data_IF_754624499688
#
_entry.id   IF_754624499688
#
_cell.length_a   1.000
_cell.length_b   1.000
_cell.length_c   1.000
_cell.angle_alpha   90.00
_cell.angle_beta   90.00
_cell.angle_gamma   90.00
#
_symmetry.space_group_name_H-M   'P 1'
#
loop_
_entity.id
_entity.type
_entity.pdbx_description
1 polymer ?
#
# COMPACT_ATOMS: atom_id res chain seq x y z
N UNK A 1 -7.71 -4.07 21.14
CA UNK A 1 -8.15 -3.93 19.76
C UNK A 1 -6.93 -4.55 18.13
N UNK A 2 -7.26 -5.20 18.07
CA UNK A 2 -7.34 -6.33 16.73
C UNK A 2 -6.36 -5.50 15.36
N UNK A 3 -5.57 -5.85 15.10
CA UNK A 3 -5.12 -4.94 13.54
C UNK A 3 -6.10 -5.21 12.77
N UNK A 4 -5.83 -4.01 11.91
CA UNK A 4 -6.83 -3.69 10.97
C UNK A 4 -6.78 -4.80 9.93
N UNK A 5 -5.11 -4.84 9.57
CA UNK A 5 -4.77 -5.43 8.42
C UNK A 5 -4.54 -7.07 8.64
N UNK A 6 -4.43 -8.03 8.15
CA UNK A 6 -4.44 -9.40 8.15
C UNK A 6 -3.01 -9.51 7.21
N UNK A 7 -1.90 -9.92 7.66
CA UNK A 7 -0.15 -9.82 6.85
C UNK A 7 -0.74 -11.20 5.54
N UNK A 8 -1.55 -12.14 5.49
CA UNK A 8 -1.41 -12.84 4.42
C UNK A 8 -2.19 -12.49 3.29
N UNK A 9 -3.57 -11.60 3.90
CA UNK A 9 -4.23 -11.27 2.93
C UNK A 9 -3.45 -9.82 2.33
N UNK A 10 -2.68 -9.09 2.78
CA UNK A 10 -2.16 -8.00 2.10
C UNK A 10 -1.12 -8.59 1.23
N UNK A 11 -0.42 -9.68 1.70
CA UNK A 11 0.29 -10.08 0.81
C UNK A 11 0.30 -10.70 -0.18
N UNK A 12 -1.28 -11.17 -0.05
CA UNK A 12 -1.69 -11.85 -1.38
C UNK A 12 -2.89 -10.79 -2.43
N UNK A 13 -2.81 -9.68 -1.86
CA UNK A 13 -3.27 -8.34 -2.63
C UNK A 13 -2.03 -7.77 -3.82
N UNK A 14 -1.02 -7.84 -2.55
CA UNK A 14 0.05 -7.07 -3.54
C UNK A 14 0.76 -8.45 -4.71
N UNK A 15 0.75 -9.52 -4.55
CA UNK A 15 1.47 -11.03 -5.31
C UNK A 15 0.29 -10.82 -6.66
N UNK A 16 -0.79 -10.61 -5.99
CA UNK A 16 -2.13 -10.30 -7.50
C UNK A 16 -1.55 -8.98 -8.24
N UNK A 17 -1.18 -8.13 -8.13
CA UNK A 17 -0.64 -7.08 -8.85
C UNK A 17 0.69 -7.53 -9.97
N UNK A 18 2.19 -8.79 -9.15
CA UNK A 18 3.04 -8.89 -9.92
C UNK A 18 2.69 -9.56 -11.24
N UNK A 19 3.47 -8.80 -12.33
CA UNK A 19 3.66 -9.35 -13.85
C UNK A 19 2.54 -8.69 -14.67
N UNK A 20 1.80 -7.26 -14.15
CA UNK A 20 0.77 -6.19 -14.27
C UNK A 20 2.07 -5.09 -15.47
N UNK A 21 1.48 -5.18 -16.82
CA UNK A 21 1.80 -4.57 -17.47
C UNK A 21 3.46 -3.39 -17.33
N UNK A 22 2.61 -2.37 -16.08
CA UNK A 22 3.22 -1.15 -16.22
C UNK A 22 2.96 -0.97 -13.91
N UNK A 23 4.23 -0.53 -13.78
CA UNK A 23 4.30 0.20 -12.22
C UNK A 23 2.11 0.72 -11.84
N UNK A 24 2.56 1.71 -12.47
CA UNK A 24 0.83 2.47 -12.14
C UNK A 24 -0.28 1.87 -12.19
N UNK A 25 -0.09 0.24 -13.56
CA UNK A 25 -1.40 -1.03 -13.50
C UNK A 25 -1.27 -1.21 -12.14
N UNK A 26 -0.08 -1.77 -11.23
CA UNK A 26 0.03 -2.74 -10.31
C UNK A 26 -0.14 -1.74 -9.00
N UNK A 27 0.23 -0.61 -8.69
CA UNK A 27 -0.43 0.44 -7.97
C UNK A 27 -1.77 0.57 -7.86
N UNK A 28 -2.41 0.60 -9.42
CA UNK A 28 -3.90 1.31 -9.09
C UNK A 28 -4.47 -0.02 -8.77
N UNK A 29 -4.25 -1.39 -9.34
CA UNK A 29 -4.69 -2.55 -9.13
C UNK A 29 -4.57 -2.81 -7.01
N UNK A 30 -3.44 -2.83 -6.56
CA UNK A 30 -3.03 -3.03 -5.23
C UNK A 30 -4.34 -1.51 -4.31
N UNK A 31 -4.41 -0.34 -4.90
CA UNK A 31 -5.06 0.11 -3.91
C UNK A 31 -6.72 0.39 -4.44
N UNK A 32 -6.79 -0.21 -5.41
CA UNK A 32 -8.55 -1.27 -5.85
C UNK A 32 -8.83 -2.19 -5.01
N UNK A 33 -7.82 -2.78 -4.69
CA UNK A 33 -8.45 -4.12 -4.20
C UNK A 33 -7.86 -3.87 -2.23
N UNK A 34 -7.13 -2.59 -1.82
CA UNK A 34 -7.09 -2.60 -0.74
C UNK A 34 -8.51 -1.99 -0.15
N UNK A 35 -8.62 -0.34 -0.61
CA UNK A 35 -9.98 0.18 -0.78
C UNK A 35 -11.23 -0.42 -0.84
N UNK A 36 -11.39 -1.64 -1.55
CA UNK A 36 -12.41 -2.59 -1.53
C UNK A 36 -12.36 -3.44 -0.36
N UNK A 37 -11.55 -4.01 0.01
CA UNK A 37 -11.37 -4.82 1.31
C UNK A 37 -11.40 -3.98 2.58
N UNK A 38 -10.63 -3.04 2.41
CA UNK A 38 -10.84 -2.16 3.97
C UNK A 38 -11.01 -0.83 3.44
N UNK A 39 -12.65 -0.92 3.53
CA UNK A 39 -13.41 0.63 3.61
C UNK A 39 -13.07 1.51 4.63
N UNK A 40 -12.56 2.89 4.19
CA UNK A 40 -11.94 3.85 4.52
C UNK A 40 -11.35 3.90 5.86
N UNK A 41 -9.74 2.65 5.22
CA UNK A 41 -8.38 2.47 6.19
C UNK A 41 -7.70 3.05 5.06
N UNK A 42 -8.21 3.91 4.09
CA UNK A 42 -6.82 3.36 2.72
C UNK A 42 -7.31 4.90 2.42
N UNK A 43 -6.28 5.82 1.88
CA UNK A 43 -5.86 7.07 1.62
C UNK A 43 -5.03 7.27 0.33
N UNK A 44 -5.55 7.64 -1.15
CA UNK A 44 -4.83 7.55 -1.94
C UNK A 44 -4.79 9.31 -2.19
N UNK A 45 -5.12 9.92 -1.55
CA UNK A 45 -4.98 11.47 -2.07
C UNK A 45 -3.42 12.20 -1.64
N UNK A 46 -2.89 10.97 -0.74
CA UNK A 46 -1.40 11.65 -0.18
C UNK A 46 -0.42 11.10 -1.09
N UNK A 47 -0.03 12.97 -1.32
CA UNK A 47 1.72 12.54 -2.36
C UNK A 47 2.68 11.51 -2.52
N UNK A 48 3.21 11.04 -3.20
CA UNK A 48 4.79 10.09 -3.24
C UNK A 48 5.78 10.82 -2.84
N UNK A 49 6.63 10.36 -1.67
CA UNK A 49 7.55 11.31 -0.63
C UNK A 49 8.79 10.69 -1.02
N UNK A 50 9.86 11.20 -0.95
CA UNK A 50 11.32 11.00 -1.15
C UNK A 50 11.24 10.43 0.04
N UNK A 51 12.12 8.94 0.82
CA UNK A 51 12.34 8.71 1.51
C UNK A 51 14.06 7.84 1.81
N UNK A 52 14.38 9.06 2.87
CA UNK A 52 15.84 8.60 2.77
C UNK A 52 16.52 8.25 4.30
N UNK A 53 16.51 7.19 4.75
CA UNK A 53 16.83 6.11 5.81
C UNK A 53 18.31 5.57 5.60
N UNK A 54 19.19 5.22 6.86
CA UNK A 54 19.93 4.35 6.77
C UNK A 54 21.27 4.18 5.49
N UNK A 55 21.51 5.41 4.93
CA UNK A 55 21.62 5.24 3.71
C UNK A 55 21.38 5.24 2.37
N UNK A 56 20.11 4.85 2.01
CA UNK A 56 18.97 4.50 0.74
C UNK A 56 18.67 5.86 0.76
N UNK A 57 18.31 5.56 -0.64
CA UNK A 57 17.29 6.62 -1.25
C UNK A 57 15.92 5.56 -1.92
N UNK A 58 15.02 6.44 -2.13
CA UNK A 58 13.83 5.35 -2.43
C UNK A 58 12.40 6.67 -1.87
N UNK A 59 11.23 5.75 -2.66
CA UNK A 59 10.35 6.70 -2.74
C UNK A 59 8.90 5.91 -2.13
N UNK A 60 7.83 7.02 -1.57
CA UNK A 60 6.95 6.32 -0.77
C UNK A 60 5.72 6.93 -0.94
N UNK A 61 4.53 5.97 -1.31
CA UNK A 61 3.25 6.55 -1.19
C UNK A 61 2.72 5.92 0.39
N UNK A 62 2.42 7.05 0.97
CA UNK A 62 1.57 6.03 2.10
C UNK A 62 -0.48 5.82 2.12
N UNK A 63 -0.89 5.18 2.21
CA UNK A 63 -1.95 4.70 2.11
C UNK A 63 -2.68 4.15 3.28
N UNK A 64 -1.91 4.13 4.55
CA UNK A 64 -3.05 3.85 6.07
C UNK A 64 -1.68 4.60 6.69
N UNK A 65 -2.36 4.92 8.24
CA UNK A 65 -1.37 5.05 8.84
C UNK A 65 -2.06 5.38 10.30
N UNK A 66 -1.82 4.70 11.19
CA UNK A 66 -2.16 4.79 13.14
C UNK A 66 -1.45 4.65 13.86
N UNK A 67 -1.64 4.35 15.04
CA UNK A 67 -0.47 4.23 16.34
C UNK A 67 0.07 3.20 16.51
N UNK A 68 -0.38 2.26 15.82
CA UNK A 68 -0.21 0.64 15.52
C UNK A 68 0.12 0.02 14.19
N UNK A 69 0.12 0.64 12.94
CA UNK A 69 0.30 0.17 12.00
C UNK A 69 0.33 1.57 11.05
#
# INVERSE_FOLDING_TARGET
>A
MGAIFDSEHLHSIAMNAVGLDSKDAAFARIISELTREYPGHIRDDIPWVFNNAGGAMGQMKLLHASLSE
#
